data_IF_488470247100
#
_entry.id   IF_488470247100
#
_cell.length_a   1.000
_cell.length_b   1.000
_cell.length_c   1.000
_cell.angle_alpha   90.00
_cell.angle_beta   90.00
_cell.angle_gamma   90.00
#
_symmetry.space_group_name_H-M   'P 1'
#
loop_
_entity.id
_entity.type
_entity.pdbx_description
1 polymer ?
#
# COMPACT_ATOMS: atom_id res chain seq x y z
N UNK A 1 -5.34 -6.41 -2.62
CA UNK A 1 -3.88 -5.35 -2.99
C UNK A 1 -4.32 -4.23 -3.70
N UNK A 2 -5.78 -4.29 -4.53
CA UNK A 2 -5.99 -2.95 -5.42
C UNK A 2 -6.27 -2.27 -4.44
N UNK A 3 -6.76 -1.90 -3.29
CA UNK A 3 -6.86 -0.42 -2.71
C UNK A 3 -6.11 0.07 -2.54
N UNK A 4 -4.94 -0.13 -2.31
CA UNK A 4 -3.32 0.68 -2.50
C UNK A 4 -2.84 1.06 -3.12
N UNK A 5 -3.27 1.05 -4.67
CA UNK A 5 -2.80 1.63 -5.89
C UNK A 5 -4.14 2.34 -6.09
N UNK A 6 -5.36 2.16 -5.87
CA UNK A 6 -6.32 3.04 -6.15
C UNK A 6 -5.85 4.37 -5.41
N UNK A 7 -5.84 4.26 -4.06
CA UNK A 7 -5.40 4.89 -2.97
C UNK A 7 -4.42 6.05 -3.59
N UNK A 8 -3.09 5.40 -4.25
CA UNK A 8 -2.13 6.11 -4.84
C UNK A 8 -2.19 7.25 -5.65
N UNK A 9 -3.30 6.85 -6.95
CA UNK A 9 -3.86 7.24 -8.23
C UNK A 9 -4.81 8.31 -7.50
N UNK A 10 -5.68 8.31 -6.23
CA UNK A 10 -6.36 9.38 -5.89
C UNK A 10 -5.32 10.78 -5.39
N UNK A 11 -4.27 9.99 -4.30
CA UNK A 11 -3.27 11.06 -3.80
C UNK A 11 -2.43 11.71 -5.03
N UNK A 12 -2.30 11.13 -5.85
CA UNK A 12 -1.47 11.93 -6.97
C UNK A 12 -2.19 12.41 -8.10
N UNK A 13 -3.64 12.57 -8.12
CA UNK A 13 -4.67 13.44 -8.68
C UNK A 13 -5.40 14.68 -8.04
N UNK A 14 -5.31 14.15 -6.64
CA UNK A 14 -5.60 15.13 -5.79
C UNK A 14 -4.27 16.49 -5.63
N UNK A 15 -3.33 16.19 -5.25
CA UNK A 15 -1.90 16.84 -5.41
C UNK A 15 -1.85 17.59 -6.86
N UNK A 16 -2.00 17.19 -8.13
CA UNK A 16 -1.93 17.69 -9.32
C UNK A 16 -3.13 19.10 -9.82
N UNK A 17 -4.02 18.32 -9.34
CA UNK A 17 -5.32 19.12 -9.56
C UNK A 17 -5.60 20.42 -8.29
N UNK A 18 -4.75 20.01 -7.33
CA UNK A 18 -4.93 21.60 -6.30
C UNK A 18 -4.57 22.39 -6.29
N UNK A 19 -3.40 22.89 -7.06
CA UNK A 19 -3.03 23.78 -7.74
C UNK A 19 -4.43 24.46 -8.56
N UNK A 20 -4.71 23.97 -9.48
CA UNK A 20 -5.73 24.42 -10.64
C UNK A 20 -7.26 24.91 -9.85
N UNK A 21 -7.27 24.48 -8.25
CA UNK A 21 -8.44 24.56 -7.92
C UNK A 21 -8.27 25.66 -6.97
N UNK A 22 -7.03 25.76 -6.17
CA UNK A 22 -6.73 26.79 -5.62
C UNK A 22 -6.87 28.64 -6.90
N UNK A 23 -6.37 28.25 -7.74
CA UNK A 23 -6.41 29.31 -9.27
C UNK A 23 -7.99 29.82 -8.89
N UNK A 24 -8.72 28.05 -9.51
CA UNK A 24 -10.45 28.28 -9.62
C UNK A 24 -10.95 29.06 -8.51
N UNK A 25 -10.57 29.05 -7.24
CA UNK A 25 -10.93 29.59 -6.24
C UNK A 25 -10.71 31.12 -6.01
N UNK A 26 -9.52 31.57 -6.55
CA UNK A 26 -8.52 33.02 -6.58
C UNK A 26 -8.99 33.37 -7.47
N UNK A 27 -9.56 32.69 -8.80
CA UNK A 27 -10.69 33.10 -9.80
C UNK A 27 -12.09 33.68 -9.64
N UNK A 28 -12.99 33.16 -8.44
CA UNK A 28 -14.19 33.83 -8.20
C UNK A 28 -15.37 32.78 -8.51
N UNK A 29 -14.86 31.65 -8.93
CA UNK A 29 -15.43 30.43 -9.21
C UNK A 29 -15.72 31.01 -10.66
N UNK A 30 -15.29 31.21 -11.66
CA UNK A 30 -15.41 31.90 -13.18
C UNK A 30 -15.94 30.64 -13.81
N UNK A 31 -17.26 31.08 -14.24
CA UNK A 31 -17.61 29.68 -15.24
C UNK A 31 -16.41 29.31 -16.46
N UNK A 32 -15.63 30.19 -17.27
CA UNK A 32 -14.87 30.40 -17.84
C UNK A 32 -14.12 29.74 -17.48
N UNK A 33 -13.41 29.52 -16.29
CA UNK A 33 -11.96 28.67 -15.79
C UNK A 33 -12.41 27.28 -15.69
N UNK A 34 -13.79 26.90 -14.88
CA UNK A 34 -14.58 25.84 -14.93
C UNK A 34 -14.60 25.35 -16.23
N UNK A 35 -14.96 25.59 -17.45
CA UNK A 35 -15.43 25.07 -18.66
C UNK A 35 -13.83 24.66 -19.35
N UNK A 36 -12.66 25.35 -18.87
CA UNK A 36 -11.37 25.26 -19.44
C UNK A 36 -10.94 23.50 -18.65
N UNK A 37 -11.16 23.77 -17.63
CA UNK A 37 -10.32 22.79 -16.18
C UNK A 37 -11.73 21.78 -15.81
N UNK A 38 -12.90 21.68 -16.51
CA UNK A 38 -13.78 20.65 -15.74
C UNK A 38 -13.48 19.67 -15.53
N UNK A 39 -12.66 18.69 -16.39
CA UNK A 39 -12.47 17.44 -15.79
C UNK A 39 -11.21 17.77 -15.03
N UNK A 40 -10.47 18.37 -14.25
CA UNK A 40 -9.72 18.57 -13.56
C UNK A 40 -9.94 19.11 -11.75
N UNK A 41 -11.07 19.67 -12.12
CA UNK A 41 -11.85 19.68 -10.90
C UNK A 41 -12.75 19.07 -10.78
N UNK A 42 -13.36 18.26 -11.70
CA UNK A 42 -14.04 17.00 -11.29
C UNK A 42 -13.29 16.09 -10.55
N UNK A 43 -12.44 15.54 -11.21
CA UNK A 43 -10.92 14.94 -10.46
C UNK A 43 -10.51 15.30 -9.32
N UNK A 44 -10.32 16.73 -8.77
CA UNK A 44 -10.57 16.98 -7.45
C UNK A 44 -11.23 16.74 -6.37
N UNK A 45 -12.56 17.14 -7.17
CA UNK A 45 -13.95 16.90 -6.14
C UNK A 45 -13.85 15.08 -5.92
N UNK A 46 -13.67 14.19 -6.89
CA UNK A 46 -13.69 13.04 -6.86
C UNK A 46 -13.05 12.16 -5.72
N UNK A 47 -11.55 13.06 -6.03
CA UNK A 47 -10.61 12.62 -5.27
C UNK A 47 -10.77 13.24 -3.52
N UNK A 48 -11.62 14.20 -3.29
CA UNK A 48 -11.60 14.69 -1.76
C UNK A 48 -12.99 14.02 -1.62
N UNK A 49 -14.10 13.55 -2.40
CA UNK A 49 -15.17 12.11 -1.61
C UNK A 49 -14.71 11.54 -1.32
N UNK A 50 -13.17 10.44 -1.77
CA UNK A 50 -12.89 9.51 -1.07
C UNK A 50 -12.17 10.00 -0.20
N UNK A 51 -11.38 11.14 0.05
CA UNK A 51 -10.88 10.99 1.39
C UNK A 51 -11.97 11.75 2.47
N UNK A 52 -12.83 11.90 2.30
CA UNK A 52 -13.90 12.92 2.85
C UNK A 52 -14.63 11.29 3.53
N UNK A 53 -14.87 10.14 2.77
CA UNK A 53 -15.40 8.82 3.08
C UNK A 53 -14.35 8.10 4.32
N UNK A 54 -13.03 8.11 3.54
CA UNK A 54 -12.20 8.20 5.18
C UNK A 54 -11.92 8.86 6.14
N UNK A 55 -12.50 9.59 6.31
CA UNK A 55 -12.60 10.44 7.76
C UNK A 55 -11.24 11.31 7.62
N UNK A 56 -10.50 11.48 6.55
CA UNK A 56 -9.22 12.14 6.80
C UNK A 56 -9.52 13.81 6.53
N UNK A 57 -9.56 14.81 7.83
CA UNK A 57 -9.52 15.92 7.57
C UNK A 57 -8.72 16.69 7.62
N UNK A 58 -7.58 16.67 7.48
CA UNK A 58 -6.42 16.74 6.91
C UNK A 58 -5.97 16.11 5.70
N UNK A 59 -5.65 16.38 4.62
CA UNK A 59 -4.69 16.17 3.98
C UNK A 59 -3.53 16.08 4.46
N UNK A 60 -2.46 15.39 4.63
CA UNK A 60 -0.79 15.71 4.78
C UNK A 60 -0.87 16.10 3.87
N UNK A 61 0.45 16.81 3.73
CA UNK A 61 1.04 17.11 2.18
C UNK A 61 1.55 15.97 1.30
N UNK A 62 1.30 16.04 0.19
CA UNK A 62 1.55 15.21 -0.65
C UNK A 62 2.75 14.45 -0.80
N UNK A 63 3.96 15.40 -0.14
CA UNK A 63 5.21 15.10 -0.30
C UNK A 63 5.40 14.02 1.26
N UNK A 64 4.75 14.45 2.51
CA UNK A 64 4.34 13.41 3.38
C UNK A 64 3.75 12.15 3.48
N UNK A 65 3.14 12.64 2.69
CA UNK A 65 2.48 11.03 2.38
C UNK A 65 3.01 9.59 1.25
N UNK A 66 3.82 10.75 0.39
CA UNK A 66 4.64 9.75 -0.11
C UNK A 66 6.07 9.58 0.76
N UNK A 67 6.36 9.80 1.03
CA UNK A 67 7.46 9.88 2.32
C UNK A 67 7.11 8.43 3.25
N UNK A 68 5.60 8.58 4.10
CA UNK A 68 5.44 7.83 4.80
C UNK A 68 5.46 6.39 3.97
N UNK A 69 4.33 6.38 2.78
CA UNK A 69 4.47 5.45 2.05
C UNK A 69 5.51 4.52 1.43
N UNK A 70 6.88 5.33 1.18
CA UNK A 70 8.14 5.18 0.58
C UNK A 70 8.85 4.25 1.89
N UNK A 71 8.46 4.55 3.12
CA UNK A 71 9.04 4.25 4.31
C UNK A 71 8.58 2.86 4.69
N UNK A 72 7.13 2.64 4.20
CA UNK A 72 6.47 1.46 4.68
C UNK A 72 6.54 0.46 3.47
N UNK A 73 6.89 0.94 2.10
CA UNK A 73 7.40 0.04 1.40
C UNK A 73 8.59 -0.78 1.55
N UNK A 74 9.62 0.17 2.32
CA UNK A 74 10.82 -0.37 2.79
C UNK A 74 10.98 -0.89 4.08
N UNK A 75 9.79 -1.03 5.31
CA UNK A 75 9.73 -1.64 5.89
C UNK A 75 9.05 -2.92 5.84
N UNK A 76 7.98 -3.04 5.05
CA UNK A 76 7.76 -4.30 4.29
C UNK A 76 8.66 -5.16 3.27
N UNK A 77 9.30 -4.90 2.76
CA UNK A 77 10.22 -5.04 1.92
C UNK A 77 11.23 -5.80 2.98
N UNK A 78 11.81 -4.99 3.87
CA UNK A 78 12.43 -5.48 5.41
C UNK A 78 11.87 -6.76 5.86
N UNK A 79 10.66 -6.47 5.65
CA UNK A 79 10.39 -7.88 7.05
C UNK A 79 10.10 -9.10 6.25
N UNK A 80 9.67 -8.63 4.83
CA UNK A 80 9.55 -9.73 3.96
C UNK A 80 10.53 -10.47 3.65
N UNK A 81 11.88 -9.43 3.78
CA UNK A 81 13.01 -10.42 3.19
C UNK A 81 13.31 -11.07 4.45
N UNK A 82 13.05 -10.65 5.65
CA UNK A 82 13.41 -11.43 7.03
C UNK A 82 12.94 -13.27 7.24
N UNK A 83 11.36 -12.59 6.54
CA UNK A 83 10.53 -13.45 6.71
C UNK A 83 10.59 -15.06 5.56
N UNK A 84 11.44 -14.45 4.42
CA UNK A 84 11.64 -15.05 3.46
C UNK A 84 12.77 -16.24 3.90
N UNK A 85 13.73 -15.63 4.71
CA UNK A 85 15.12 -16.37 4.86
C UNK A 85 14.61 -17.27 6.05
N UNK A 86 13.77 -16.96 7.47
CA UNK A 86 13.25 -17.43 8.32
C UNK A 86 12.61 -18.75 7.84
N UNK A 87 11.52 -18.28 6.76
CA UNK A 87 10.68 -19.78 5.90
C UNK A 87 11.99 -20.60 5.27
N UNK A 88 13.15 -20.38 4.47
CA UNK A 88 14.09 -21.04 3.62
C UNK A 88 14.73 -22.01 5.12
N UNK A 89 15.23 -21.27 6.11
CA UNK A 89 16.07 -21.85 6.87
C UNK A 89 15.19 -23.59 7.81
N UNK A 90 13.57 -22.77 8.11
CA UNK A 90 12.82 -23.74 8.74
C UNK A 90 12.60 -25.15 7.75
N UNK A 91 12.87 -24.79 6.51
CA UNK A 91 12.65 -26.02 5.21
C UNK A 91 14.38 -26.75 5.09
N UNK A 92 15.26 -25.93 5.47
CA UNK A 92 16.41 -26.90 5.57
C UNK A 92 16.48 -27.60 7.00
N UNK A 93 16.16 -26.82 8.42
CA UNK A 93 15.99 -27.55 9.41
C UNK A 93 15.27 -28.61 9.36
N UNK A 94 13.86 -28.87 8.58
CA UNK A 94 13.38 -29.95 8.41
C UNK A 94 13.79 -30.82 7.32
N UNK A 95 14.84 -30.53 6.26
CA UNK A 95 14.98 -31.96 5.65
C UNK A 95 16.19 -32.15 6.45
N UNK A 96 16.97 -31.64 7.09
CA UNK A 96 18.30 -31.56 8.17
C UNK A 96 18.03 -33.00 9.02
N UNK A 97 16.56 -32.66 9.93
CA UNK A 97 16.07 -33.28 10.37
C UNK A 97 15.93 -34.52 9.98
N UNK A 98 14.87 -34.35 8.93
CA UNK A 98 14.93 -36.06 7.99
C UNK A 98 15.69 -36.72 7.49
N UNK A 99 16.71 -36.23 7.06
CA UNK A 99 17.66 -36.75 7.11
C UNK A 99 18.58 -37.46 8.24
N UNK A 100 18.88 -36.86 8.91
CA UNK A 100 19.05 -37.57 10.49
C UNK A 100 17.99 -38.59 10.94
N UNK A 101 16.65 -38.43 10.98
CA UNK A 101 15.55 -39.60 11.28
C UNK A 101 15.93 -40.59 10.39
N UNK A 102 16.26 -39.92 9.22
CA UNK A 102 16.17 -41.57 8.21
C UNK A 102 17.53 -42.32 8.30
N UNK A 103 18.25 -41.60 8.80
CA UNK A 103 20.01 -41.95 8.50
C UNK A 103 19.93 -42.78 10.29
N UNK A 104 18.79 -42.20 11.16
CA UNK A 104 18.92 -42.95 12.55
C UNK A 104 17.90 -44.46 12.45
N UNK A 105 17.41 -44.56 11.84
CA UNK A 105 16.06 -45.55 11.34
C UNK A 105 15.36 -45.11 13.00
N UNK A 106 14.38 -43.81 13.17
CA UNK A 106 14.29 -43.61 14.11
C UNK A 106 12.64 -42.94 13.58
N UNK A 107 11.84 -43.96 14.10
CA UNK A 107 10.25 -43.96 13.42
C UNK A 107 9.86 -42.36 13.71
N UNK A 108 9.18 -41.77 12.57
CA UNK A 108 8.70 -40.48 12.56
C UNK A 108 7.37 -40.07 13.29
N UNK A 109 7.74 -39.62 14.33
CA UNK A 109 6.79 -39.25 15.17
C UNK A 109 6.08 -37.90 14.30
N UNK A 110 5.33 -38.38 13.15
CA UNK A 110 4.96 -36.85 12.53
C UNK A 110 3.40 -36.43 12.80
N UNK A 111 2.94 -35.34 13.64
CA UNK A 111 2.35 -35.09 13.92
C UNK A 111 1.64 -34.09 12.48
N UNK A 112 0.48 -33.91 12.48
CA UNK A 112 0.14 -33.68 10.33
C UNK A 112 0.16 -32.06 11.75
N UNK A 113 0.97 -31.20 11.26
CA UNK A 113 0.63 -30.06 10.77
C UNK A 113 -0.50 -29.58 10.18
N UNK A 114 -1.19 -29.17 10.65
CA UNK A 114 -2.84 -28.68 9.97
C UNK A 114 -2.01 -27.62 9.62
N UNK A 115 -2.70 -27.37 8.42
CA UNK A 115 -2.57 -26.17 7.32
C UNK A 115 -3.86 -25.27 7.47
N UNK A 116 -3.45 -24.19 8.60
CA UNK A 116 -4.56 -23.41 8.54
C UNK A 116 -4.96 -22.74 7.24
N UNK A 117 -6.13 -22.90 6.84
CA UNK A 117 -6.79 -22.19 5.52
C UNK A 117 -6.77 -20.85 6.19
#
# INVERSE_FOLDING_TARGET
MAANGELQKQIVNYAKTRAVYMEYRKAGYSKKFRAAHETEILLHQAAKKHFDGLGITKLPSVKSLREEYAGLLEQKRKAYSSYKQARADMKELHNVRANVEHLLDIPTWRKPQKSRQ
#
